data_IF_049923891382
#
_entry.id   IF_049923891382
#
_cell.length_a   1.000
_cell.length_b   1.000
_cell.length_c   1.000
_cell.angle_alpha   90.00
_cell.angle_beta   90.00
_cell.angle_gamma   90.00
#
_symmetry.space_group_name_H-M   'P 1'
#
loop_
_entity.id
_entity.type
_entity.pdbx_description
1 polymer ?
#
# COMPACT_ATOMS: atom_id res chain seq x y z
N UNK A 1 12.17 -5.00 -7.77
CA UNK A 1 11.78 -4.12 -6.93
C UNK A 1 13.17 -3.75 -6.57
N UNK A 2 13.18 -2.01 -6.13
CA UNK A 2 14.46 -1.61 -5.91
C UNK A 2 14.82 -1.46 -4.60
N UNK A 3 16.33 -1.70 -4.26
CA UNK A 3 16.61 -2.29 -2.96
C UNK A 3 17.61 -0.34 -2.73
N UNK A 4 17.62 -0.53 -1.17
CA UNK A 4 18.47 0.09 -0.58
C UNK A 4 19.78 -0.61 -0.92
N UNK A 5 20.70 -0.10 -1.44
CA UNK A 5 22.23 -1.06 -1.14
C UNK A 5 22.93 -0.87 -0.12
N UNK A 6 22.69 -0.37 0.97
CA UNK A 6 23.02 0.23 1.92
C UNK A 6 23.01 -0.69 3.25
N UNK A 7 21.43 -1.10 3.24
CA UNK A 7 21.26 -2.94 3.98
C UNK A 7 21.15 -4.08 3.38
N UNK A 8 21.25 -3.98 2.24
CA UNK A 8 22.08 -5.16 1.41
C UNK A 8 23.63 -5.46 1.84
N UNK A 9 24.11 -4.49 1.60
CA UNK A 9 25.34 -4.48 2.21
C UNK A 9 26.03 -4.79 3.59
N UNK A 10 25.09 -4.59 4.61
CA UNK A 10 25.36 -4.56 5.91
C UNK A 10 25.03 -6.47 6.63
N UNK A 11 23.88 -6.97 6.09
CA UNK A 11 23.47 -8.37 6.02
C UNK A 11 24.82 -9.11 5.09
N UNK A 12 24.80 -9.17 3.99
CA UNK A 12 25.45 -9.23 2.94
C UNK A 12 27.55 -9.70 3.47
N UNK A 13 27.92 -8.49 5.23
CA UNK A 13 29.11 -8.49 5.12
C UNK A 13 29.07 -9.77 6.20
N UNK A 14 29.07 -10.92 6.29
CA UNK A 14 29.35 -12.07 6.60
C UNK A 14 30.18 -12.79 6.19
N UNK A 15 31.24 -13.10 6.84
CA UNK A 15 32.49 -13.73 6.58
C UNK A 15 32.08 -15.09 5.63
N UNK A 16 32.52 -14.98 4.28
CA UNK A 16 32.66 -16.08 3.47
C UNK A 16 31.20 -16.00 2.26
N UNK A 17 30.57 -15.17 2.26
CA UNK A 17 29.62 -14.79 1.47
C UNK A 17 29.95 -13.43 0.68
N UNK A 18 29.91 -14.01 -0.65
CA UNK A 18 29.32 -13.15 -1.94
C UNK A 18 28.68 -12.69 -2.58
N UNK A 19 28.34 -11.60 -3.21
CA UNK A 19 26.97 -11.37 -3.94
C UNK A 19 27.24 -10.82 -5.28
N UNK A 20 26.57 -10.98 -6.03
CA UNK A 20 26.51 -10.19 -7.34
C UNK A 20 24.74 -10.09 -7.84
N UNK A 21 24.95 -8.48 -8.03
CA UNK A 21 23.59 -7.76 -9.00
C UNK A 21 23.66 -7.63 -9.99
N UNK A 22 22.71 -8.60 -10.74
CA UNK A 22 22.66 -8.66 -12.08
C UNK A 22 21.38 -7.75 -12.50
N UNK A 23 21.36 -6.26 -13.21
CA UNK A 23 20.10 -6.09 -13.50
C UNK A 23 19.70 -6.40 -15.16
N UNK A 24 18.47 -7.10 -14.98
CA UNK A 24 18.04 -6.87 -16.09
C UNK A 24 17.21 -5.78 -16.92
N UNK A 25 16.93 -6.41 -18.26
CA UNK A 25 16.75 -5.08 -19.11
C UNK A 25 15.39 -4.64 -18.57
N UNK A 26 14.32 -5.07 -17.97
CA UNK A 26 13.41 -3.75 -17.62
C UNK A 26 13.71 -3.29 -15.69
N UNK A 27 15.07 -3.40 -15.29
CA UNK A 27 15.33 -2.58 -14.59
C UNK A 27 15.22 -4.01 -13.10
N UNK A 28 14.81 -4.51 -13.27
CA UNK A 28 14.48 -5.65 -11.94
C UNK A 28 16.57 -6.16 -11.64
N UNK A 29 16.21 -6.06 -10.10
CA UNK A 29 17.63 -6.50 -9.85
C UNK A 29 17.80 -7.69 -9.34
N UNK A 30 18.14 -8.54 -10.12
CA UNK A 30 18.85 -10.68 -9.72
C UNK A 30 19.93 -10.20 -8.54
N UNK A 31 19.40 -10.26 -6.97
CA UNK A 31 20.65 -10.63 -6.15
C UNK A 31 20.93 -12.43 -6.20
N UNK A 32 22.53 -12.57 -6.56
CA UNK A 32 22.69 -13.84 -6.73
C UNK A 32 23.85 -14.28 -5.05
N UNK A 33 23.25 -14.71 -4.39
CA UNK A 33 24.30 -15.17 -3.27
C UNK A 33 25.08 -16.25 -3.34
N UNK A 34 26.65 -15.70 -2.85
CA UNK A 34 27.02 -17.51 -3.08
C UNK A 34 27.60 -17.55 -1.95
N UNK A 35 27.67 -18.75 -1.08
CA UNK A 35 28.89 -18.43 0.18
C UNK A 35 29.40 -19.96 0.01
N UNK A 36 30.35 -19.80 1.01
CA UNK A 36 31.39 -21.47 0.99
C UNK A 36 30.91 -22.30 1.60
N UNK A 37 30.03 -22.35 2.53
CA UNK A 37 28.84 -23.19 3.02
C UNK A 37 27.55 -22.88 2.72
N UNK A 38 27.15 -24.24 2.34
CA UNK A 38 25.74 -24.26 2.27
C UNK A 38 24.29 -23.66 3.84
N UNK A 39 24.99 -23.94 4.96
CA UNK A 39 25.13 -23.56 6.15
C UNK A 39 24.38 -22.02 6.20
N UNK A 40 26.06 -21.07 6.10
CA UNK A 40 25.59 -19.72 5.51
C UNK A 40 24.91 -18.91 5.15
N UNK A 41 24.63 -20.07 3.76
CA UNK A 41 23.23 -19.76 2.85
C UNK A 41 22.06 -19.75 3.35
N UNK A 42 21.64 -20.76 4.31
CA UNK A 42 20.58 -21.01 5.15
C UNK A 42 20.22 -20.08 6.33
N UNK A 43 21.76 -19.78 7.07
CA UNK A 43 21.60 -19.03 8.00
C UNK A 43 21.15 -17.52 7.57
N UNK A 44 21.36 -17.35 6.47
CA UNK A 44 21.32 -15.71 5.68
C UNK A 44 19.96 -15.49 5.66
N UNK A 45 19.44 -17.07 4.82
CA UNK A 45 17.55 -16.97 4.33
C UNK A 45 16.35 -15.84 5.03
N UNK A 46 16.53 -16.32 6.54
CA UNK A 46 15.30 -15.74 7.11
C UNK A 46 15.67 -14.10 7.23
N UNK A 47 17.04 -13.65 7.81
CA UNK A 47 17.33 -12.10 7.39
C UNK A 47 16.90 -11.61 6.05
N UNK A 48 16.89 -12.49 5.25
CA UNK A 48 16.72 -11.40 4.00
C UNK A 48 15.23 -11.75 3.55
N UNK A 49 14.61 -12.78 4.20
CA UNK A 49 13.22 -12.71 3.61
C UNK A 49 12.29 -11.73 4.48
N UNK A 50 12.97 -11.52 6.16
CA UNK A 50 12.60 -10.34 6.70
C UNK A 50 13.17 -8.95 6.20
N UNK A 51 14.11 -8.80 5.44
CA UNK A 51 14.44 -7.44 4.95
C UNK A 51 13.69 -7.29 3.86
N UNK A 52 13.74 -8.52 2.90
CA UNK A 52 12.54 -8.40 1.72
C UNK A 52 10.85 -8.33 2.09
N UNK A 53 10.25 -8.76 3.71
CA UNK A 53 9.19 -8.61 3.46
C UNK A 53 8.68 -7.03 3.58
N UNK A 54 10.12 -6.11 4.67
CA UNK A 54 9.89 -4.76 4.76
C UNK A 54 8.85 -4.48 6.20
N UNK A 55 9.27 -3.76 7.10
CA UNK A 55 8.09 -3.41 7.64
C UNK A 55 6.95 -2.54 7.48
N UNK A 56 5.90 -3.08 7.69
CA UNK A 56 4.51 -1.68 7.26
C UNK A 56 4.17 -1.16 8.49
N UNK A 57 4.13 0.58 7.79
CA UNK A 57 3.84 1.38 9.47
C UNK A 57 2.72 1.28 9.46
N UNK A 58 2.16 0.98 10.71
CA UNK A 58 0.52 1.51 11.45
C UNK A 58 0.51 2.29 12.47
N UNK A 59 0.27 3.59 12.56
CA UNK A 59 0.53 4.25 13.57
C UNK A 59 -1.08 5.11 13.51
N UNK A 60 -1.44 5.30 14.74
CA UNK A 60 -2.79 5.99 14.96
C UNK A 60 -3.27 6.81 13.88
N UNK A 61 -1.96 7.98 14.25
CA UNK A 61 -2.11 9.16 13.94
C UNK A 61 -2.13 9.22 12.56
N UNK A 62 -1.42 8.62 11.72
CA UNK A 62 -1.39 8.24 10.25
C UNK A 62 -2.97 7.40 9.70
N UNK A 63 -3.68 8.52 9.63
CA UNK A 63 -5.42 8.52 9.05
C UNK A 63 -4.98 8.52 7.61
N UNK A 64 -5.76 8.22 6.62
CA UNK A 64 -5.56 7.88 5.18
C UNK A 64 -5.52 8.95 4.43
N UNK A 65 -6.26 10.21 5.02
CA UNK A 65 -5.99 11.60 4.57
C UNK A 65 -4.30 11.99 4.67
N UNK A 66 -3.85 11.54 6.03
CA UNK A 66 -2.41 12.05 6.27
C UNK A 66 -1.89 11.18 5.63
N UNK A 67 -2.07 10.12 5.14
CA UNK A 67 -0.95 9.47 4.14
C UNK A 67 -1.35 9.54 2.64
N UNK A 68 -2.45 10.14 2.30
CA UNK A 68 -2.38 10.57 0.79
C UNK A 68 -1.03 12.04 0.62
N UNK A 69 -1.16 12.63 1.80
CA UNK A 69 -0.08 13.46 1.71
C UNK A 69 1.44 13.32 1.05
N UNK A 70 1.62 11.70 0.76
CA UNK A 70 2.40 11.48 0.02
C UNK A 70 2.44 11.42 -1.33
N UNK A 71 1.19 11.58 -1.92
CA UNK A 71 1.13 11.99 -2.70
C UNK A 71 1.58 13.17 -4.04
N UNK A 72 1.83 14.41 -2.68
CA UNK A 72 1.71 15.37 -3.00
C UNK A 72 3.49 15.95 -3.46
N UNK A 73 4.06 16.38 -3.78
CA UNK A 73 5.43 17.11 -3.90
C UNK A 73 5.87 16.80 -2.97
N UNK A 74 5.66 17.97 -1.87
CA UNK A 74 6.45 18.52 -0.66
C UNK A 74 6.30 16.83 0.04
N UNK A 75 5.21 15.97 -0.09
CA UNK A 75 5.18 14.55 0.80
C UNK A 75 6.14 13.78 -0.26
N UNK A 76 6.44 13.88 -1.14
CA UNK A 76 7.59 12.78 -2.03
C UNK A 76 8.92 13.24 -1.90
N UNK A 77 9.22 14.61 -1.52
CA UNK A 77 10.29 15.38 -1.08
C UNK A 77 10.78 14.88 0.14
N UNK A 78 9.66 14.65 1.34
CA UNK A 78 9.94 14.46 2.50
C UNK A 78 9.87 13.20 2.99
N UNK A 79 9.66 12.30 1.67
CA UNK A 79 9.77 10.65 1.63
C UNK A 79 11.26 10.63 1.77
N UNK A 80 11.46 11.01 0.50
CA UNK A 80 13.23 11.16 -0.37
C UNK A 80 13.79 11.59 0.86
N UNK A 81 14.00 12.53 2.09
CA UNK A 81 14.62 13.17 2.59
C UNK A 81 14.70 12.14 4.01
N UNK A 82 13.49 11.69 4.54
CA UNK A 82 13.77 9.99 5.28
C UNK A 82 14.62 9.07 5.43
N UNK A 83 14.24 8.71 3.77
CA UNK A 83 15.24 7.78 2.71
C UNK A 83 16.78 7.84 2.80
N UNK A 84 17.23 9.39 2.49
CA UNK A 84 18.49 9.04 2.76
C UNK A 84 18.95 9.64 3.97
N UNK A 85 18.30 10.44 5.50
CA UNK A 85 18.63 10.40 6.61
C UNK A 85 18.63 9.01 7.29
N UNK A 86 18.15 8.37 7.20
CA UNK A 86 18.03 6.77 7.54
C UNK A 86 18.95 5.96 7.47
N UNK A 87 19.03 6.00 5.47
CA UNK A 87 19.39 4.95 5.11
C UNK A 87 18.27 3.50 5.03
N UNK A 88 17.33 3.82 4.64
CA UNK A 88 16.23 2.91 4.89
C UNK A 88 15.53 3.35 2.83
N UNK A 89 15.02 2.22 2.24
CA UNK A 89 14.01 2.42 1.29
C UNK A 89 12.21 2.30 1.54
N UNK A 90 11.65 3.20 1.18
CA UNK A 90 10.39 3.54 2.21
C UNK A 90 9.73 3.33 0.52
N UNK A 91 8.77 1.97 0.82
CA UNK A 91 8.02 2.06 -0.38
C UNK A 91 6.14 2.49 0.01
N UNK A 92 5.79 3.72 -0.95
CA UNK A 92 4.85 3.95 -0.58
C UNK A 92 3.74 3.01 -1.90
N UNK A 93 2.82 2.06 -1.25
CA UNK A 93 2.14 1.79 -2.36
C UNK A 93 0.49 2.36 -2.43
N UNK A 94 0.33 2.99 -3.55
CA UNK A 94 -0.58 4.03 -4.03
C UNK A 94 -2.17 3.50 -3.85
N UNK A 95 -2.35 2.40 -3.99
CA UNK A 95 -3.43 1.49 -4.56
C UNK A 95 -3.79 0.97 -3.25
N UNK A 96 -2.92 0.66 -2.17
CA UNK A 96 -2.97 -0.14 -0.83
C UNK A 96 -2.86 1.25 0.34
N UNK A 97 -2.33 2.32 -0.20
CA UNK A 97 -1.97 3.11 0.33
C UNK A 97 -1.19 2.99 1.90
N UNK A 98 -0.57 1.91 1.30
CA UNK A 98 0.22 1.16 2.77
C UNK A 98 1.92 1.95 2.25
N UNK A 99 1.96 2.09 3.41
CA UNK A 99 3.79 2.56 3.71
C UNK A 99 4.71 1.34 3.99
N UNK A 100 5.75 1.07 3.19
CA UNK A 100 6.59 -0.43 4.22
C UNK A 100 7.87 0.26 3.83
N UNK A 101 8.97 0.66 4.92
CA UNK A 101 9.98 0.36 5.11
C UNK A 101 11.47 -0.76 5.07
N UNK A 102 12.34 -0.66 4.37
CA UNK A 102 13.01 -1.62 4.39
C UNK A 102 14.15 -1.33 4.78
N UNK A 103 14.87 -1.86 5.67
CA UNK A 103 16.14 -1.62 5.84
C UNK A 103 16.75 -2.07 7.30
N UNK A 104 17.50 -1.91 8.24
CA UNK A 104 18.18 -2.84 9.12
C UNK A 104 16.77 -2.33 10.49
N UNK A 105 16.71 -3.14 11.44
CA UNK A 105 15.50 -2.77 12.76
C UNK A 105 15.83 -0.86 13.15
N UNK A 106 16.75 -0.97 13.53
CA UNK A 106 16.97 0.22 14.16
C UNK A 106 17.03 1.25 13.25
N UNK A 107 17.25 0.96 12.36
CA UNK A 107 16.93 1.98 11.01
C UNK A 107 15.77 2.75 10.52
N UNK A 108 14.77 1.11 10.46
CA UNK A 108 13.39 0.77 10.29
C UNK A 108 12.52 1.75 11.10
N UNK A 109 12.92 1.74 13.22
CA UNK A 109 12.62 2.36 13.52
C UNK A 109 12.50 3.81 13.76
N UNK A 110 13.69 4.31 13.06
CA UNK A 110 14.34 5.53 13.61
C UNK A 110 13.23 6.38 12.27
N UNK A 111 13.04 5.61 10.89
CA UNK A 111 12.12 5.90 10.10
C UNK A 111 10.96 6.38 9.79
N UNK A 112 10.34 4.84 10.31
CA UNK A 112 9.20 5.59 10.82
C UNK A 112 9.17 6.81 11.71
N UNK A 113 9.28 6.75 13.00
CA UNK A 113 8.92 7.99 13.63
C UNK A 113 9.46 9.56 12.70
N UNK A 114 10.44 9.30 12.03
CA UNK A 114 10.56 10.53 11.29
C UNK A 114 9.76 11.11 10.08
N UNK A 115 9.04 9.67 9.19
CA UNK A 115 8.19 10.21 8.68
C UNK A 115 6.73 9.94 9.18
N UNK A 116 6.45 9.94 10.18
CA UNK A 116 5.45 10.21 11.22
C UNK A 116 5.44 11.73 11.87
N UNK A 117 6.42 11.95 11.88
CA UNK A 117 6.27 13.67 12.18
C UNK A 117 6.74 14.43 10.90
N UNK A 118 7.32 14.14 10.02
CA UNK A 118 7.40 14.77 8.46
C UNK A 118 6.02 14.92 7.86
N UNK A 119 5.13 13.76 7.74
CA UNK A 119 3.67 13.19 7.42
C UNK A 119 2.57 14.56 8.41
N UNK A 120 2.76 14.62 9.50
CA UNK A 120 2.11 15.45 10.69
C UNK A 120 2.29 16.57 10.26
N UNK A 121 3.56 17.51 10.28
CA UNK A 121 3.89 18.70 9.87
C UNK A 121 3.70 19.01 8.49
N UNK A 122 3.89 18.24 7.63
CA UNK A 122 2.58 18.69 6.30
C UNK A 122 1.14 18.46 6.62
N UNK A 123 0.66 17.63 7.27
CA UNK A 123 -1.00 18.12 7.68
C UNK A 123 -1.13 19.03 8.19
N UNK A 124 -0.44 19.75 8.79
CA UNK A 124 -0.44 21.33 9.82
C UNK A 124 0.02 22.13 8.87
N UNK A 125 0.82 22.41 7.89
CA UNK A 125 1.21 23.32 6.72
C UNK A 125 0.79 23.29 5.69
N UNK A 126 -0.57 22.30 5.47
CA UNK A 126 -1.14 22.44 4.50
C UNK A 126 -2.72 23.59 4.55
N UNK A 127 -3.21 24.39 4.03
CA UNK A 127 -4.02 25.14 4.54
C UNK A 127 -5.47 24.65 3.96
N UNK A 128 -6.07 24.56 5.34
CA UNK A 128 -7.94 24.63 5.21
C UNK A 128 -8.50 25.37 4.13
N UNK A 129 -9.39 24.67 3.75
CA UNK A 129 -10.37 25.48 2.61
C UNK A 129 -11.67 25.53 3.21
N UNK A 130 -11.95 25.94 3.23
CA UNK A 130 -13.00 27.11 3.59
C UNK A 130 -14.27 27.42 2.80
N UNK A 131 -15.23 26.56 2.08
CA UNK A 131 -16.02 27.33 1.22
C UNK A 131 -17.23 27.88 2.06
N UNK A 132 -17.42 28.86 1.40
CA UNK A 132 -18.40 30.14 1.92
C UNK A 132 -20.00 29.80 1.07
N UNK A 133 -19.97 29.07 -0.10
CA UNK A 133 -20.89 28.85 -0.85
C UNK A 133 -21.19 27.35 -0.71
N UNK A 134 -22.33 26.96 0.07
CA UNK A 134 -23.00 25.66 -0.59
C UNK A 134 -24.13 25.21 0.11
N UNK A 135 -24.51 23.83 0.44
CA UNK A 135 -26.35 23.43 0.28
C UNK A 135 -26.95 24.15 1.40
N UNK A 136 -25.74 23.99 2.61
CA UNK A 136 -26.79 24.35 3.78
C UNK A 136 -25.67 25.84 4.29
N UNK A 137 -25.24 27.02 3.76
CA UNK A 137 -24.76 27.80 3.93
C UNK A 137 -25.54 29.04 3.29
N UNK A 138 -25.81 29.88 4.08
CA UNK A 138 -26.75 31.35 3.28
C UNK A 138 -25.93 31.67 2.31
N UNK A 139 -26.42 32.09 0.96
CA UNK A 139 -26.26 32.67 -0.03
C UNK A 139 -25.52 34.10 -0.09
N UNK A 140 -25.76 34.46 0.80
CA UNK A 140 -24.82 35.65 0.83
C UNK A 140 -23.71 35.71 2.45
N UNK A 141 -23.62 34.46 2.70
CA UNK A 141 -22.77 34.24 3.69
C UNK A 141 -20.91 35.07 3.39
N UNK A 142 -20.57 34.87 2.03
CA UNK A 142 -19.71 35.86 2.12
C UNK A 142 -20.02 37.70 1.99
N UNK A 143 -20.78 38.15 1.70
CA UNK A 143 -21.05 39.29 1.74
C UNK A 143 -21.25 39.90 3.36
N UNK A 144 -21.86 39.22 4.65
CA UNK A 144 -22.04 38.73 5.66
C UNK A 144 -20.47 39.02 6.09
N UNK A 145 -19.80 38.10 5.91
CA UNK A 145 -17.92 38.01 6.29
C UNK A 145 -17.22 38.86 5.79
N UNK A 146 -17.67 39.33 5.31
CA UNK A 146 -17.16 40.94 4.53
C UNK A 146 -17.24 41.94 5.40
N UNK A 147 -18.75 42.14 5.66
CA UNK A 147 -19.19 42.73 6.57
C UNK A 147 -18.39 42.94 8.07
N UNK A 148 -18.75 41.50 8.51
CA UNK A 148 -17.88 41.51 10.29
C UNK A 148 -17.07 41.83 9.95
N UNK A 149 -16.14 41.00 9.29
CA UNK A 149 -14.52 40.92 9.45
C UNK A 149 -13.80 42.02 8.37
N UNK A 150 -14.36 42.65 7.60
CA UNK A 150 -13.37 43.50 7.12
C UNK A 150 -13.39 43.28 5.24
N UNK A 151 -12.88 43.84 4.42
CA UNK A 151 -12.68 43.36 3.29
C UNK A 151 -11.12 42.83 3.23
N UNK A 152 -10.81 43.09 4.02
CA UNK A 152 -9.09 42.77 4.04
C UNK A 152 -8.53 41.28 5.32
N UNK A 153 -10.09 41.03 6.07
CA UNK A 153 -10.22 39.97 6.82
C UNK A 153 -9.26 40.72 8.26
N UNK A 154 -9.47 41.93 8.47
CA UNK A 154 -8.81 42.18 9.44
C UNK A 154 -9.12 41.75 11.03
N UNK A 155 -10.48 41.70 11.23
CA UNK A 155 -11.27 41.41 11.94
C UNK A 155 -11.00 40.08 12.14
N UNK A 156 -10.94 38.76 11.64
CA UNK A 156 -10.27 37.56 11.50
C UNK A 156 -8.79 37.03 11.61
N UNK A 157 -8.04 38.15 11.72
CA UNK A 157 -6.52 38.55 12.09
C UNK A 157 -6.26 38.69 13.52
N UNK A 158 -7.39 39.06 13.68
CA UNK A 158 -6.68 39.94 15.14
C UNK A 158 -7.16 39.41 16.34
N UNK A 159 -8.30 38.70 15.70
CA UNK A 159 -9.27 37.40 16.70
C UNK A 159 -7.79 36.31 16.47
N UNK A 160 -7.01 36.09 15.77
CA UNK A 160 -6.17 34.77 15.03
C UNK A 160 -5.14 34.82 14.81
N UNK A 161 -4.16 36.08 15.03
CA UNK A 161 -3.15 36.63 14.79
C UNK A 161 -2.01 35.59 13.99
N UNK A 162 -2.13 34.64 14.42
CA UNK A 162 -1.12 33.43 14.04
C UNK A 162 -1.51 32.73 12.66
N UNK A 163 -2.64 33.16 12.28
CA UNK A 163 -3.37 32.65 10.93
C UNK A 163 -2.98 33.34 9.45
N UNK A 164 -2.37 32.88 8.51
CA UNK A 164 -2.48 33.55 7.05
C UNK A 164 -3.66 33.01 6.31
N UNK A 165 -4.72 33.73 6.19
CA UNK A 165 -5.63 34.01 5.35
C UNK A 165 -5.59 34.65 4.16
N UNK A 166 -6.30 33.91 2.92
CA UNK A 166 -6.40 34.46 1.54
C UNK A 166 -7.64 34.08 0.92
N UNK A 167 -8.46 35.02 0.65
CA UNK A 167 -9.59 34.44 0.40
C UNK A 167 -10.11 34.46 -1.51
N UNK A 168 -10.31 33.72 -1.74
CA UNK A 168 -10.92 33.69 -3.08
C UNK A 168 -12.39 34.27 -3.87
N UNK A 169 -12.64 35.35 -3.82
CA UNK A 169 -13.61 36.13 -4.16
C UNK A 169 -14.41 35.36 -5.75
N UNK A 170 -14.04 34.69 -6.57
CA UNK A 170 -14.02 34.25 -7.43
C UNK A 170 -14.80 32.29 -7.18
N UNK A 171 -13.92 31.78 -6.46
CA UNK A 171 -14.24 30.51 -5.92
C UNK A 171 -14.88 30.07 -4.78
N UNK A 172 -15.76 31.22 -3.69
CA UNK A 172 -16.16 31.68 -2.69
C UNK A 172 -15.24 30.99 -1.53
N UNK A 173 -13.92 30.94 -1.62
CA UNK A 173 -12.92 29.91 -0.70
C UNK A 173 -12.29 30.59 -0.03
N UNK A 174 -12.03 30.28 1.55
CA UNK A 174 -11.56 31.07 2.35
C UNK A 174 -10.43 30.13 2.71
N UNK A 175 -9.22 30.45 2.32
CA UNK A 175 -7.87 29.69 2.65
C UNK A 175 -7.72 29.97 3.83
N UNK A 176 -7.16 28.94 4.84
CA UNK A 176 -6.43 29.30 6.49
C UNK A 176 -5.19 28.95 6.07
N UNK A 177 -3.89 29.09 6.76
CA UNK A 177 -2.85 28.28 7.37
C UNK A 177 -2.51 28.64 8.86
N UNK A 178 -2.34 27.49 9.38
CA UNK A 178 -2.11 27.66 11.03
C UNK A 178 -2.16 26.57 11.14
N UNK A 179 -2.13 26.69 12.69
CA UNK A 179 -2.20 25.49 13.64
C UNK A 179 -3.73 24.76 13.78
N UNK A 180 -3.90 23.36 14.14
CA UNK A 180 -4.84 22.76 14.16
C UNK A 180 -5.48 23.31 15.48
N UNK A 181 -5.48 24.12 16.16
CA UNK A 181 -6.71 24.74 16.82
C UNK A 181 -6.64 26.34 16.53
N UNK A 182 -6.14 26.76 15.86
CA UNK A 182 -6.22 28.02 15.18
C UNK A 182 -7.39 27.63 13.94
N UNK A 183 -6.71 26.67 13.19
CA UNK A 183 -7.64 26.48 11.78
C UNK A 183 -9.54 26.10 12.23
N UNK A 184 -9.35 25.39 13.41
CA UNK A 184 -10.73 25.13 14.58
C UNK A 184 -11.54 26.27 14.87
N UNK A 185 -10.87 27.22 15.47
CA UNK A 185 -11.33 28.64 15.83
C UNK A 185 -12.27 29.45 14.69
N UNK A 186 -11.19 29.63 13.48
CA UNK A 186 -11.36 30.15 12.17
C UNK A 186 -12.89 29.38 11.15
N UNK A 187 -13.24 27.84 11.67
CA UNK A 187 -14.40 26.97 11.39
C UNK A 187 -15.40 27.62 12.39
N UNK A 188 -15.24 27.37 13.56
CA UNK A 188 -16.26 28.02 14.72
C UNK A 188 -17.06 29.15 14.28
N UNK A 189 -15.73 30.48 14.12
CA UNK A 189 -16.20 31.67 13.92
C UNK A 189 -17.18 31.43 12.97
N UNK A 190 -17.06 30.92 11.85
CA UNK A 190 -17.85 30.88 10.32
C UNK A 190 -19.30 30.54 10.70
N UNK A 191 -19.07 29.19 11.35
CA UNK A 191 -20.43 28.57 11.87
C UNK A 191 -21.45 29.45 12.73
N UNK A 192 -20.61 30.38 14.10
CA UNK A 192 -21.86 31.10 14.32
C UNK A 192 -22.38 32.15 13.43
N UNK A 193 -21.30 32.70 12.68
CA UNK A 193 -22.21 33.52 11.27
C UNK A 193 -23.17 32.97 10.45
N UNK A 194 -22.84 31.56 10.44
CA UNK A 194 -24.23 31.09 9.48
C UNK A 194 -25.29 30.81 10.02
N UNK A 195 -25.02 30.49 11.41
CA UNK A 195 -25.89 30.58 12.24
C UNK A 195 -27.06 31.78 12.67
N UNK A 196 -26.46 32.82 12.58
CA UNK A 196 -27.48 34.28 12.59
C UNK A 196 -27.28 34.79 11.62
N UNK A 197 -27.37 34.11 10.12
CA UNK A 197 -27.56 34.00 8.86
C UNK A 197 -29.08 33.43 8.75
N UNK A 198 -29.06 32.36 9.38
CA UNK A 198 -30.09 31.19 8.62
C UNK A 198 -31.57 31.93 9.19
N UNK A 199 -31.46 32.80 10.50
CA UNK A 199 -32.70 33.67 10.98
C UNK A 199 -33.02 34.72 10.13
N UNK A 200 -32.71 34.98 9.21
CA UNK A 200 -33.17 35.95 8.42
C UNK A 200 -33.34 35.35 6.76
N UNK A 201 -33.51 34.53 6.88
CA UNK A 201 -33.38 34.15 5.38
C UNK A 201 -34.44 32.97 5.21
N UNK A 202 -35.45 33.20 5.52
CA UNK A 202 -36.92 32.04 4.69
C UNK A 202 -37.91 33.06 4.09
N UNK A 203 -36.94 33.22 2.65
CA UNK A 203 -37.68 33.51 1.59
C UNK A 203 -37.21 32.78 0.53
N UNK A 204 -38.64 31.94 -0.01
CA UNK A 204 -38.49 30.89 -1.01
C UNK A 204 -38.68 31.90 -2.20
N UNK A 205 -37.22 31.23 -3.06
CA UNK A 205 -37.34 31.47 -4.35
C UNK A 205 -37.80 30.42 -5.26
N UNK A 206 -38.64 30.24 -5.92
CA UNK A 206 -39.21 29.09 -7.07
C UNK A 206 -38.18 28.07 -7.69
N UNK A 207 -38.35 27.03 -7.52
CA UNK A 207 -37.73 25.58 -7.45
C UNK A 207 -37.29 25.36 -9.28
N UNK A 208 -37.47 25.92 -10.17
CA UNK A 208 -37.66 25.41 -11.67
C UNK A 208 -35.61 25.61 -11.91
N UNK A 209 -34.82 26.27 -11.64
CA UNK A 209 -33.43 26.82 -12.16
C UNK A 209 -32.39 26.04 -11.16
N UNK A 210 -32.38 25.66 -10.13
CA UNK A 210 -31.92 25.04 -8.80
C UNK A 210 -31.07 23.95 -9.33
N UNK A 211 -29.63 23.93 -9.03
CA UNK A 211 -28.87 22.90 -9.11
C UNK A 211 -29.37 21.92 -8.21
N UNK A 212 -29.92 20.65 -8.75
CA UNK A 212 -30.07 19.28 -8.21
C UNK A 212 -29.28 19.19 -7.01
N UNK A 213 -27.85 19.18 -6.90
CA UNK A 213 -26.77 18.84 -5.65
C UNK A 213 -26.93 19.85 -4.40
N UNK A 214 -26.64 21.33 -4.98
CA UNK A 214 -26.48 22.49 -4.26
C UNK A 214 -27.59 22.90 -4.02
N UNK A 215 -29.22 22.97 -4.52
CA UNK A 215 -29.96 23.34 -4.25
C UNK A 215 -30.17 25.29 -4.16
N UNK A 216 -28.80 25.42 -5.24
CA UNK A 216 -28.97 27.17 -4.66
C UNK A 216 -29.16 27.28 -6.82
N UNK A 217 -29.10 28.35 -6.84
CA UNK A 217 -29.12 28.95 -8.69
C UNK A 217 -27.64 28.51 -9.25
N UNK A 218 -28.10 27.90 -10.50
CA UNK A 218 -26.57 27.06 -11.24
C UNK A 218 -25.74 28.47 -12.15
N UNK A 219 -24.70 27.94 -11.22
CA UNK A 219 -23.52 28.82 -11.79
C UNK A 219 -23.11 27.96 -12.56
N UNK A 220 -22.16 28.55 -14.04
CA UNK A 220 -21.32 27.54 -14.67
C UNK A 220 -22.11 26.29 -15.39
N UNK A 221 -23.24 26.43 -16.04
CA UNK A 221 -23.86 25.35 -16.22
C UNK A 221 -23.77 23.94 -17.05
N UNK A 222 -23.50 23.02 -16.36
CA UNK A 222 -23.46 21.70 -17.06
C UNK A 222 -24.17 20.57 -17.41
N UNK A 223 -24.58 20.70 -18.58
CA UNK A 223 -25.37 19.50 -18.94
C UNK A 223 -24.90 18.18 -19.04
N UNK A 224 -25.61 17.27 -18.60
CA UNK A 224 -25.58 15.96 -18.61
C UNK A 224 -25.74 15.61 -19.94
N UNK A 225 -24.93 14.90 -20.87
CA UNK A 225 -25.49 14.22 -22.36
C UNK A 225 -26.58 12.62 -21.90
N UNK A 226 -26.56 12.41 -21.30
CA UNK A 226 -27.59 11.13 -20.83
C UNK A 226 -28.37 11.01 -20.57
N UNK A 227 -28.93 12.53 -20.04
CA UNK A 227 -30.43 13.00 -19.02
C UNK A 227 -30.56 13.88 -19.24
N UNK A 228 -29.87 14.65 -19.84
CA UNK A 228 -30.13 16.40 -20.41
C UNK A 228 -30.30 17.38 -18.75
N UNK A 229 -29.55 16.82 -17.80
CA UNK A 229 -30.17 17.35 -16.46
C UNK A 229 -29.08 18.22 -16.67
N UNK A 230 -29.27 19.59 -15.78
CA UNK A 230 -28.21 20.66 -15.58
C UNK A 230 -27.92 21.32 -14.03
N UNK A 231 -26.67 20.96 -14.09
CA UNK A 231 -25.82 21.50 -12.87
C UNK A 231 -24.82 21.97 -12.82
N UNK A 232 -24.40 22.80 -11.56
CA UNK A 232 -23.06 23.68 -11.50
C UNK A 232 -22.14 22.54 -11.92
N UNK A 233 -20.92 23.43 -12.73
CA UNK A 233 -19.80 22.53 -12.95
C UNK A 233 -19.44 22.01 -11.88
N UNK A 234 -18.80 22.79 -10.71
CA UNK A 234 -18.05 22.62 -9.48
C UNK A 234 -18.66 21.52 -8.89
N UNK A 235 -20.42 21.61 -8.66
CA UNK A 235 -20.97 20.27 -8.11
C UNK A 235 -21.03 19.11 -8.95
N UNK A 236 -20.82 18.54 -10.38
CA UNK A 236 -20.50 17.46 -10.36
C UNK A 236 -18.75 17.11 -10.43
N UNK A 237 -17.71 18.24 -10.64
CA UNK A 237 -16.66 17.95 -10.49
C UNK A 237 -16.40 17.09 -9.19
N UNK A 238 -17.24 17.96 -7.76
CA UNK A 238 -17.42 17.30 -6.59
C UNK A 238 -17.58 16.54 -6.48
N UNK A 239 -18.76 15.88 -6.79
CA UNK A 239 -19.46 14.74 -7.28
C UNK A 239 -18.26 13.05 -7.65
N UNK A 240 -17.85 13.82 -8.96
CA UNK A 240 -16.71 12.84 -9.38
C UNK A 240 -15.24 12.60 -8.10
N UNK A 241 -15.29 13.79 -7.49
CA UNK A 241 -14.12 13.59 -6.50
C UNK A 241 -14.34 12.87 -5.26
N UNK A 242 -15.45 13.17 -4.65
CA UNK A 242 -16.39 12.29 -3.95
C UNK A 242 -16.30 10.67 -4.02
N UNK A 243 -16.46 10.57 -5.25
CA UNK A 243 -16.37 9.02 -5.66
C UNK A 243 -14.85 8.68 -5.64
N UNK A 244 -14.12 9.45 -5.78
CA UNK A 244 -12.56 9.02 -5.87
C UNK A 244 -12.51 7.95 -4.09
N UNK A 245 -12.81 8.62 -3.58
CA UNK A 245 -12.94 8.72 -1.98
C UNK A 245 -14.18 7.41 -1.22
N UNK A 246 -14.46 7.38 -2.01
CA UNK A 246 -15.92 6.45 -1.00
C UNK A 246 -15.61 5.16 -2.56
N UNK A 247 -15.78 4.16 -1.72
CA UNK A 247 -16.32 2.33 -2.52
C UNK A 247 -17.12 2.00 -3.15
N UNK A 248 -18.36 3.81 -2.41
CA UNK A 248 -19.66 3.03 -2.82
C UNK A 248 -20.31 4.27 -3.52
N UNK A 249 -18.98 5.06 -3.92
CA UNK A 249 -19.25 5.90 -5.32
C UNK A 249 -19.70 5.74 -6.86
N UNK A 250 -19.66 4.67 -7.07
CA UNK A 250 -19.90 3.63 -8.45
C UNK A 250 -21.13 2.97 -8.57
N UNK A 251 -21.69 3.06 -9.55
CA UNK A 251 -21.47 3.73 -10.63
C UNK A 251 -21.70 5.32 -10.38
N UNK A 252 -21.12 5.97 -11.27
CA UNK A 252 -21.79 7.59 -11.21
C UNK A 252 -23.11 8.15 -11.98
N UNK A 253 -24.06 8.39 -11.31
CA UNK A 253 -25.28 8.92 -11.62
C UNK A 253 -25.35 9.83 -11.66
N UNK A 254 -26.75 10.68 -12.44
CA UNK A 254 -27.32 11.68 -12.26
C UNK A 254 -28.07 11.71 -10.88
N UNK A 255 -27.76 12.83 -10.09
CA UNK A 255 -28.69 12.98 -8.90
C UNK A 255 -29.84 13.77 -8.69
N UNK A 256 -30.35 13.86 -10.25
CA UNK A 256 -31.36 14.51 -10.01
C UNK A 256 -32.35 13.65 -9.74
N UNK A 257 -33.52 14.15 -8.55
CA UNK A 257 -34.57 13.28 -8.02
C UNK A 257 -35.56 11.88 -9.47
N UNK A 258 -35.23 11.20 -9.34
CA UNK A 258 -36.06 10.02 -9.86
C UNK A 258 -35.48 9.82 -11.26
N UNK A 259 -33.83 10.61 -11.68
CA UNK A 259 -33.30 10.02 -13.11
C UNK A 259 -32.60 8.67 -13.08
N UNK A 260 -31.11 8.69 -11.81
CA UNK A 260 -30.43 7.70 -11.71
C UNK A 260 -29.52 7.27 -12.99
N UNK A 261 -29.96 7.74 -14.38
CA UNK A 261 -29.02 7.51 -15.38
C UNK A 261 -27.58 7.74 -15.09
N UNK A 262 -26.67 6.68 -15.27
CA UNK A 262 -25.11 6.87 -15.62
C UNK A 262 -24.31 7.94 -16.55
N UNK A 263 -23.39 8.67 -15.89
CA UNK A 263 -22.99 9.81 -16.21
C UNK A 263 -21.89 9.00 -17.89
N UNK A 264 -22.05 9.77 -18.30
CA UNK A 264 -20.95 8.99 -19.70
C UNK A 264 -19.59 9.29 -19.94
N UNK A 265 -18.80 8.60 -20.50
CA UNK A 265 -17.61 9.12 -20.53
C UNK A 265 -17.10 10.36 -20.96
N UNK A 266 -18.36 10.93 -22.45
CA UNK A 266 -17.63 12.07 -22.64
C UNK A 266 -18.04 13.39 -21.78
N UNK A 267 -19.35 13.15 -20.66
CA UNK A 267 -19.39 13.82 -19.46
C UNK A 267 -17.64 14.38 -18.56
N UNK A 268 -17.45 12.87 -17.96
CA UNK A 268 -16.23 12.85 -17.05
C UNK A 268 -15.36 13.62 -18.06
N UNK A 269 -15.08 13.38 -19.48
CA UNK A 269 -13.67 13.94 -19.33
C UNK A 269 -14.20 15.54 -20.45
N UNK A 270 -15.08 16.06 -20.09
CA UNK A 270 -15.06 17.52 -20.50
C UNK A 270 -15.35 18.04 -18.49
N UNK A 271 -15.53 17.01 -17.24
CA UNK A 271 -15.59 17.84 -16.54
C UNK A 271 -13.77 17.85 -15.42
N UNK A 272 -13.11 16.34 -15.67
CA UNK A 272 -12.12 16.13 -15.07
C UNK A 272 -11.18 16.58 -15.69
N UNK A 273 -9.52 16.14 -15.29
CA UNK A 273 -8.63 16.29 -16.33
C UNK A 273 -7.76 15.01 -16.62
N UNK A 274 -7.12 15.18 -17.55
CA UNK A 274 -6.95 13.60 -17.96
C UNK A 274 -6.02 12.70 -16.76
N UNK A 275 -5.52 13.37 -15.80
CA UNK A 275 -4.95 12.68 -14.55
C UNK A 275 -6.19 12.45 -13.54
N UNK A 276 -6.93 13.39 -13.53
CA UNK A 276 -7.83 13.17 -12.67
C UNK A 276 -9.26 11.63 -13.56
N UNK A 277 -8.91 11.87 -14.40
CA UNK A 277 -10.16 10.95 -15.16
C UNK A 277 -9.50 9.71 -15.34
N UNK A 278 -8.20 9.16 -14.75
CA UNK A 278 -7.09 7.86 -14.81
C UNK A 278 -7.32 7.72 -13.65
N UNK A 279 -7.72 8.29 -12.66
CA UNK A 279 -7.79 7.99 -11.02
C UNK A 279 -9.21 7.25 -10.98
N UNK A 280 -10.05 7.74 -11.69
CA UNK A 280 -11.69 7.91 -11.84
C UNK A 280 -11.53 6.46 -12.27
N UNK A 281 -11.28 6.19 -13.38
CA UNK A 281 -11.06 5.15 -13.89
C UNK A 281 -10.62 3.82 -12.99
N UNK A 282 -9.33 4.14 -12.35
CA UNK A 282 -8.88 2.86 -11.39
C UNK A 282 -9.39 3.10 -10.12
N UNK A 283 -10.53 3.95 -9.36
CA UNK A 283 -11.27 4.39 -8.66
C UNK A 283 -12.34 2.97 -8.99
N UNK A 284 -13.07 2.70 -10.13
CA UNK A 284 -14.39 2.12 -10.76
C UNK A 284 -13.98 1.00 -10.99
N UNK A 285 -12.36 0.75 -11.38
CA UNK A 285 -12.16 -0.33 -11.33
C UNK A 285 -12.09 -1.41 -9.95
N UNK A 286 -11.83 -0.50 -8.64
CA UNK A 286 -11.76 -0.76 -7.61
C UNK A 286 -13.08 -1.34 -6.68
N UNK A 287 -13.74 -0.38 -7.08
CA UNK A 287 -15.10 -0.47 -6.50
C UNK A 287 -15.82 -1.70 -7.67
N UNK A 288 -15.57 -1.96 -8.45
CA UNK A 288 -15.85 -3.10 -9.69
C UNK A 288 -15.70 -4.76 -8.91
N UNK A 289 -14.27 -4.67 -8.64
CA UNK A 289 -13.54 -6.07 -7.91
C UNK A 289 -13.82 -6.33 -6.99
N UNK A 290 -14.19 -4.69 -5.87
CA UNK A 290 -14.70 -5.55 -4.68
C UNK A 290 -16.26 -5.65 -4.89
N UNK A 291 -17.09 -5.18 -5.59
CA UNK A 291 -18.63 -5.70 -5.39
C UNK A 291 -18.78 -7.15 -5.97
N UNK A 292 -17.50 -7.85 -7.01
CA UNK A 292 -17.39 -8.89 -6.95
C UNK A 292 -16.52 -9.66 -6.38
N UNK A 293 -16.33 -9.37 -5.22
CA UNK A 293 -15.53 -10.05 -4.30
C UNK A 293 -15.45 -11.51 -4.32
N UNK A 294 -14.69 -12.24 -4.69
CA UNK A 294 -14.93 -14.06 -4.61
C UNK A 294 -14.56 -14.64 -6.70
N UNK A 295 -14.78 -13.52 -7.56
CA UNK A 295 -15.07 -13.19 -9.16
C UNK A 295 -13.97 -13.23 -9.58
N UNK A 296 -13.07 -12.19 -9.05
CA UNK A 296 -11.88 -10.94 -9.36
C UNK A 296 -11.08 -10.26 -8.51
N UNK A 297 -9.69 -10.58 -8.94
CA UNK A 297 -8.51 -9.81 -7.68
C UNK A 297 -8.08 -8.97 -8.28
N UNK A 298 -7.36 -8.66 -7.78
CA UNK A 298 -6.07 -7.36 -8.63
C UNK A 298 -4.63 -8.24 -8.37
N UNK A 299 -3.90 -8.19 -9.26
CA UNK A 299 -2.70 -8.90 -9.09
C UNK A 299 -1.85 -8.49 -7.68
N UNK A 300 -1.27 -9.49 -7.21
CA UNK A 300 -0.37 -9.29 -5.73
C UNK A 300 0.50 -8.13 -6.02
N UNK A 301 1.18 -8.03 -7.56
CA UNK A 301 2.54 -7.33 -7.56
C UNK A 301 1.88 -6.04 -7.35
N UNK A 302 2.90 -5.00 -6.33
CA UNK A 302 2.52 -3.98 -5.64
C UNK A 302 2.31 -2.93 -7.14
N UNK A 303 1.75 -2.06 -7.16
CA UNK A 303 0.94 -1.31 -8.24
C UNK A 303 0.96 -1.87 -9.71
N UNK A 304 0.66 -2.87 -9.86
CA UNK A 304 0.39 -3.13 -10.82
C UNK A 304 -1.07 -3.39 -10.87
N UNK A 305 -1.86 -2.74 -12.03
CA UNK A 305 -2.98 -2.57 -12.11
C UNK A 305 -4.02 -3.82 -12.90
N UNK A 306 -3.37 -4.97 -13.44
CA UNK A 306 -3.62 -6.04 -13.72
C UNK A 306 -4.74 -6.73 -12.60
N UNK A 307 -5.96 -7.05 -13.43
CA UNK A 307 -7.10 -7.87 -12.44
C UNK A 307 -6.91 -9.14 -13.33
N UNK A 308 -7.79 -10.51 -12.49
CA UNK A 308 -7.82 -11.97 -13.10
C UNK A 308 -8.94 -12.48 -12.43
N UNK A 309 -9.36 -13.53 -13.28
CA UNK A 309 -10.22 -14.39 -12.73
C UNK A 309 -10.03 -15.50 -11.70
N UNK A 310 -11.01 -15.02 -10.76
CA UNK A 310 -10.54 -16.55 -9.30
C UNK A 310 -10.91 -18.01 -9.89
N UNK A 311 -10.53 -18.34 -9.38
CA UNK A 311 -10.92 -20.35 -10.11
C UNK A 311 -12.01 -20.32 -9.28
N UNK A 312 -12.99 -21.13 -9.51
CA UNK A 312 -14.58 -21.71 -8.89
C UNK A 312 -13.86 -22.63 -7.79
N UNK A 313 -14.19 -22.73 -6.58
CA UNK A 313 -13.54 -23.63 -5.66
C UNK A 313 -13.42 -24.83 -5.90
N UNK A 314 -14.29 -25.46 -7.06
CA UNK A 314 -14.46 -27.16 -7.36
C UNK A 314 -13.27 -27.08 -8.71
N UNK A 315 -13.01 -25.78 -9.57
CA UNK A 315 -12.41 -26.06 -10.09
C UNK A 315 -10.70 -26.07 -9.88
N UNK A 316 -9.86 -27.07 -10.84
CA UNK A 316 -8.21 -27.00 -10.29
C UNK A 316 -7.72 -25.82 -10.75
N UNK A 317 -6.51 -25.37 -10.22
CA UNK A 317 -5.82 -24.79 -10.09
C UNK A 317 -5.12 -24.35 -11.07
N UNK A 318 -4.96 -23.31 -11.87
CA UNK A 318 -4.36 -22.63 -13.26
C UNK A 318 -3.27 -21.41 -13.02
N UNK A 319 -2.37 -21.68 -13.71
CA UNK A 319 -1.67 -20.29 -13.40
C UNK A 319 -2.43 -19.33 -14.40
N UNK A 320 -2.26 -18.05 -13.44
CA UNK A 320 -2.65 -16.60 -13.92
C UNK A 320 -1.58 -15.90 -14.59
N UNK A 321 -0.72 -15.82 -16.14
CA UNK A 321 0.38 -15.00 -16.28
C UNK A 321 -0.40 -13.29 -16.50
N UNK A 322 0.24 -12.79 -15.54
CA UNK A 322 -0.33 -10.84 -15.74
C UNK A 322 0.65 -10.61 -16.80
N UNK A 323 0.12 -9.83 -17.99
CA UNK A 323 0.22 -9.05 -18.73
C UNK A 323 0.88 -7.86 -18.60
N UNK A 324 0.88 -7.49 -17.13
CA UNK A 324 1.67 -5.93 -16.75
C UNK A 324 3.01 -6.38 -16.17
N UNK A 325 3.05 -7.19 -15.60
CA UNK A 325 4.68 -7.68 -14.81
C UNK A 325 4.33 -8.95 -14.61
N UNK A 326 4.29 -9.64 -15.75
CA UNK A 326 4.94 -11.02 -16.21
C UNK A 326 5.17 -12.32 -15.33
N UNK A 327 3.80 -11.85 -13.47
CA UNK A 327 3.95 -12.84 -12.61
C UNK A 327 3.31 -13.94 -12.81
N UNK A 328 3.62 -14.97 -12.22
CA UNK A 328 2.35 -15.98 -12.32
C UNK A 328 2.17 -16.55 -10.91
N UNK A 329 0.66 -16.41 -11.13
CA UNK A 329 -0.75 -16.32 -10.10
C UNK A 329 -1.13 -17.55 -9.96
N UNK A 330 -0.94 -18.47 -8.74
CA UNK A 330 -2.19 -19.23 -8.89
C UNK A 330 -3.53 -18.52 -8.66
N UNK A 331 -4.31 -18.79 -9.31
CA UNK A 331 -5.43 -18.02 -9.72
C UNK A 331 -6.78 -18.74 -8.67
N UNK A 332 -6.33 -19.68 -7.39
CA UNK A 332 -7.30 -20.64 -6.52
C UNK A 332 -6.39 -20.01 -5.29
N UNK A 333 -5.28 -20.22 -4.77
CA UNK A 333 -4.61 -19.61 -3.52
C UNK A 333 -3.99 -17.99 -3.51
N UNK A 334 -3.89 -17.44 -4.65
CA UNK A 334 -3.25 -16.10 -5.09
C UNK A 334 -1.85 -15.94 -4.71
N UNK A 335 -1.35 -16.90 -4.25
CA UNK A 335 0.42 -16.91 -4.36
C UNK A 335 1.05 -17.37 -5.78
N UNK A 336 2.09 -17.20 -5.56
CA UNK A 336 2.78 -17.53 -6.89
C UNK A 336 2.71 -19.16 -7.39
N UNK A 337 2.31 -19.14 -8.37
CA UNK A 337 1.87 -20.42 -8.56
C UNK A 337 3.13 -21.47 -8.68
N UNK A 338 2.81 -22.67 -7.98
CA UNK A 338 3.45 -23.78 -7.37
C UNK A 338 2.76 -25.16 -8.40
N UNK A 339 3.52 -25.72 -9.21
CA UNK A 339 3.02 -26.58 -10.08
C UNK A 339 3.53 -28.14 -8.85
N UNK A 340 2.54 -28.65 -9.26
CA UNK A 340 2.37 -30.69 -8.77
C UNK A 340 2.54 -30.32 -6.43
N UNK A 341 2.44 -29.13 -6.89
CA UNK A 341 1.57 -29.01 -4.87
C UNK A 341 -0.07 -28.28 -4.74
N UNK A 342 -0.03 -28.90 -3.55
CA UNK A 342 -1.98 -28.43 -3.40
C UNK A 342 -1.25 -27.08 -2.57
N UNK A 343 -2.49 -26.00 -3.12
CA UNK A 343 -2.74 -24.55 -2.48
C UNK A 343 -2.31 -24.35 -1.20
N UNK A 344 -2.81 -26.03 0.16
CA UNK A 344 -3.13 -26.03 1.20
C UNK A 344 -1.62 -26.11 1.98
N UNK A 345 -0.30 -27.23 1.08
CA UNK A 345 0.66 -28.05 1.44
C UNK A 345 1.72 -26.36 0.72
N UNK A 346 1.28 -25.70 -0.10
CA UNK A 346 2.26 -24.35 -0.56
C UNK A 346 2.04 -23.22 0.95
N UNK A 347 0.71 -23.02 1.17
CA UNK A 347 0.55 -22.57 1.78
C UNK A 347 1.63 -22.28 3.53
N UNK A 348 1.56 -23.54 3.97
CA UNK A 348 1.93 -24.13 5.05
C UNK A 348 3.45 -23.98 5.64
N UNK A 349 4.11 -24.18 3.79
CA UNK A 349 5.26 -23.97 3.11
C UNK A 349 5.62 -22.49 3.52
N UNK A 350 5.24 -22.05 3.07
CA UNK A 350 5.19 -20.45 3.24
C UNK A 350 5.06 -19.69 4.50
N UNK A 351 4.56 -20.14 5.36
CA UNK A 351 4.64 -19.94 7.05
C UNK A 351 5.38 -20.07 7.90
N UNK A 352 5.73 -21.74 7.35
CA UNK A 352 6.90 -22.59 8.13
C UNK A 352 7.70 -23.17 7.16
N UNK A 353 8.63 -22.90 6.62
CA UNK A 353 9.54 -23.82 5.48
C UNK A 353 10.46 -24.62 6.24
N UNK A 354 9.85 -25.26 7.51
CA UNK A 354 10.96 -25.56 8.68
C UNK A 354 9.96 -26.95 8.78
N UNK A 355 8.89 -26.64 9.16
CA UNK A 355 7.54 -27.19 9.10
C UNK A 355 7.77 -28.42 8.49
N UNK A 356 7.49 -28.16 6.64
CA UNK A 356 7.26 -29.34 5.94
C UNK A 356 8.70 -30.12 6.06
N UNK A 357 9.73 -29.82 6.36
CA UNK A 357 10.78 -30.39 6.13
C UNK A 357 10.82 -31.71 7.22
N UNK A 358 10.69 -30.61 8.63
CA UNK A 358 10.12 -31.62 9.63
C UNK A 358 9.26 -33.00 9.12
N UNK A 359 7.82 -33.25 8.68
CA UNK A 359 7.28 -33.83 8.18
C UNK A 359 7.37 -34.77 7.32
N UNK A 360 8.41 -34.22 6.02
CA UNK A 360 8.87 -35.44 5.43
C UNK A 360 9.97 -36.54 5.80
N UNK A 361 10.61 -36.13 6.79
CA UNK A 361 11.33 -37.26 7.64
C UNK A 361 10.94 -37.76 9.00
N UNK A 362 9.01 -37.54 9.24
CA UNK A 362 8.26 -38.38 9.65
C UNK A 362 8.34 -40.07 8.85
N UNK A 363 8.89 -41.26 9.88
CA UNK A 363 8.94 -42.40 9.24
C UNK A 363 9.86 -42.88 8.16
N UNK A 364 10.47 -41.80 7.61
CA UNK A 364 11.49 -42.64 6.62
C UNK A 364 12.58 -43.06 7.42
N UNK A 365 12.73 -44.41 7.55
CA UNK A 365 13.93 -44.88 8.25
C UNK A 365 15.97 -44.27 7.34
N UNK A 366 15.43 -44.38 6.27
CA UNK A 366 17.04 -43.75 5.71
C UNK A 366 17.12 -42.12 5.48
N UNK A 367 16.02 -41.45 6.21
CA UNK A 367 16.74 -39.82 6.69
C UNK A 367 16.86 -39.84 7.82
N UNK A 368 18.03 -39.40 8.49
CA UNK A 368 18.14 -38.75 10.03
C UNK A 368 18.85 -37.45 10.00
N UNK A 369 19.25 -37.06 10.69
CA UNK A 369 19.80 -35.70 11.31
C UNK A 369 21.38 -35.88 11.81
N UNK A 370 22.05 -35.23 11.08
CA UNK A 370 23.64 -35.07 11.26
C UNK A 370 24.05 -34.34 12.78
N UNK A 371 24.92 -34.99 13.52
CA UNK A 371 25.06 -34.70 15.34
C UNK A 371 25.98 -33.54 14.92
N UNK A 372 26.36 -33.07 14.05
CA UNK A 372 27.86 -32.13 13.63
C UNK A 372 27.28 -30.60 13.64
N UNK A 373 26.18 -30.86 13.08
CA UNK A 373 25.02 -29.53 12.16
C UNK A 373 23.88 -29.16 12.26
N UNK A 374 23.14 -30.40 12.57
CA UNK A 374 21.81 -30.93 12.95
C UNK A 374 21.22 -30.64 10.98
N UNK A 375 21.96 -30.63 10.49
CA UNK A 375 21.12 -30.64 8.86
C UNK A 375 20.52 -32.23 8.49
N UNK A 376 19.32 -32.08 8.15
CA UNK A 376 19.20 -33.52 7.28
C UNK A 376 20.07 -34.35 7.00
N UNK A 377 20.33 -35.90 6.67
CA UNK A 377 21.33 -36.68 6.18
C UNK A 377 20.17 -37.43 5.55
N UNK A 378 20.49 -37.64 4.09
CA UNK A 378 19.74 -39.35 3.67
C UNK A 378 20.86 -40.38 3.51
N UNK A 379 20.33 -41.89 3.74
CA UNK A 379 21.47 -42.62 3.43
C UNK A 379 20.92 -43.08 2.23
N UNK A 380 22.45 -43.37 1.50
CA UNK A 380 22.03 -43.96 0.00
C UNK A 380 22.04 -45.45 0.49
N UNK A 381 21.00 -46.82 -0.11
CA UNK A 381 20.87 -48.26 -0.13
C UNK A 381 22.60 -47.98 -0.12
N UNK A 382 22.61 -49.57 0.53
CA UNK A 382 23.90 -49.99 1.26
C UNK A 382 25.15 -49.45 1.37
N UNK A 383 24.91 -48.36 2.06
CA UNK A 383 26.44 -47.89 2.60
C UNK A 383 25.87 -47.44 4.24
N UNK A 384 26.13 -47.77 4.85
CA UNK A 384 26.58 -47.25 6.31
C UNK A 384 26.87 -46.12 6.52
N UNK A 385 28.30 -45.38 5.69
CA UNK A 385 28.91 -44.25 5.78
C UNK A 385 28.40 -42.92 5.04
N UNK A 386 28.10 -41.90 5.71
CA UNK A 386 27.42 -40.80 5.52
C UNK A 386 28.33 -39.50 5.36
N UNK A 387 28.83 -38.93 4.04
CA UNK A 387 28.88 -37.46 4.14
C UNK A 387 27.91 -36.56 4.19
N UNK A 388 28.04 -35.58 5.32
CA UNK A 388 27.56 -34.64 5.66
C UNK A 388 27.99 -33.46 4.67
N UNK A 389 26.97 -32.47 4.53
CA UNK A 389 27.40 -31.16 3.69
C UNK A 389 28.93 -30.56 4.16
N UNK A 390 28.50 -30.79 5.61
CA UNK A 390 29.63 -30.07 6.90
C UNK A 390 30.74 -30.70 6.82
N UNK A 391 30.60 -31.51 6.20
CA UNK A 391 32.35 -32.03 6.20
C UNK A 391 32.49 -33.26 7.24
N UNK A 392 31.77 -33.51 7.49
CA UNK A 392 31.73 -34.72 9.16
C UNK A 392 31.09 -36.29 8.25
N UNK A 393 31.82 -37.17 8.99
CA UNK A 393 31.52 -38.61 8.26
C UNK A 393 30.90 -38.95 9.16
N UNK A 394 29.70 -40.07 9.01
CA UNK A 394 28.87 -40.21 9.71
C UNK A 394 28.75 -41.74 9.54
N UNK A 395 28.48 -42.49 10.89
CA UNK A 395 27.95 -43.85 10.73
C UNK A 395 27.05 -43.36 11.20
N UNK A 396 25.92 -44.40 10.07
CA UNK A 396 24.48 -44.12 10.05
C UNK A 396 24.17 -45.13 11.08
N UNK A 397 24.49 -46.13 11.56
CA UNK A 397 24.13 -47.09 12.73
C UNK A 397 24.43 -46.44 13.88
N UNK A 398 25.25 -45.91 14.58
CA UNK A 398 25.60 -45.46 15.90
C UNK A 398 25.22 -43.83 15.87
N UNK A 399 25.14 -43.15 14.51
CA UNK A 399 25.33 -41.65 14.49
C UNK A 399 26.98 -40.91 15.03
N UNK A 400 27.68 -42.09 15.37
CA UNK A 400 28.92 -41.03 15.64
C UNK A 400 29.71 -40.35 14.13
N UNK A 401 30.29 -39.41 14.84
CA UNK A 401 30.64 -38.30 13.96
C UNK A 401 32.38 -38.52 13.59
N UNK A 402 33.03 -38.57 12.79
CA UNK A 402 34.05 -38.63 12.29
C UNK A 402 34.82 -37.16 11.23
N UNK A 403 36.01 -36.92 11.62
CA UNK A 403 36.93 -36.24 10.67
C UNK A 403 37.54 -36.93 9.45
N UNK A 404 37.57 -37.72 9.04
CA UNK A 404 37.86 -38.67 7.74
C UNK A 404 36.74 -40.02 7.85
N UNK A 405 36.83 -40.35 6.01
CA UNK A 405 36.17 -41.42 5.48
C UNK A 405 37.32 -42.97 6.37
N UNK A 406 37.98 -42.57 6.30
CA UNK A 406 38.64 -43.67 6.60
C UNK A 406 38.54 -44.10 8.75
N UNK A 407 38.64 -42.88 9.29
CA UNK A 407 38.44 -43.32 10.65
C UNK A 407 36.52 -43.79 10.89
N UNK A 408 35.81 -43.00 9.96
CA UNK A 408 34.15 -43.79 9.88
C UNK A 408 34.34 -45.59 9.29
N UNK A 409 34.84 -45.68 8.46
CA UNK A 409 35.38 -47.08 7.86
C UNK A 409 36.05 -48.28 8.45
N UNK A 410 36.59 -47.39 9.65
CA UNK A 410 37.63 -48.15 10.80
C UNK A 410 37.00 -48.67 12.12
N UNK A 411 35.68 -47.82 12.22
CA UNK A 411 34.41 -47.57 13.30
C UNK A 411 33.72 -48.64 12.85
N UNK A 412 33.16 -48.50 11.71
CA UNK A 412 31.60 -49.69 11.45
C UNK A 412 32.60 -51.00 10.89
N UNK A 413 34.14 -51.47 11.07
CA UNK A 413 34.43 -52.72 10.38
C UNK A 413 35.23 -53.30 12.27
N UNK A 414 35.23 -52.27 13.19
CA UNK A 414 35.78 -52.60 14.46
C UNK A 414 34.56 -52.83 15.53
N UNK A 415 33.15 -51.72 15.19
CA UNK A 415 32.31 -52.04 16.40
C UNK A 415 30.79 -52.70 15.60
N UNK A 416 31.24 -51.90 14.24
CA UNK A 416 29.30 -53.11 13.34
C UNK A 416 29.50 -54.36 12.56
N UNK A 417 31.10 -54.44 12.33
CA UNK A 417 30.93 -55.78 11.53
C UNK A 417 30.53 -55.74 10.55
N UNK A 418 30.39 -54.40 9.84
CA UNK A 418 29.75 -53.67 8.52
C UNK A 418 30.94 -52.99 7.44
N UNK A 419 30.31 -52.47 6.49
CA UNK A 419 31.24 -52.07 5.55
C UNK A 419 30.39 -50.78 5.37
#
# INVERSE_FOLDING_TARGET
>A
MCWCPQALTSVLLHVGVSYNLEKNEYGIFRVKLTANATKTIADLRRPLEILMKGKTINHPDLTLSTVQLLMSRDGVADLKSVEQETGTYILYDRQSLNIKVFGLQDQVAAAEEKLIHALLQLRDKKPLDIRLRGRNLPPNLMKEMLKKFGADLEGLKREVPAVELRLNLRQHTLYVRGSKEDKQRVEEMISELVNSTKYNGLLQLPLENACPICLCEVEDPFKLESCGHVFCLTCLVDQCESALKSHDGFPLCCLKNGCKKQLLVVDLRSLLSSEKLEELFRASLRAFVASNAGKYRFCPTPDCPSIYQVAAADAESKPFVCGACFVEICNKCHLEYHPFISCEAYKEYKEDPDATLLEWRKGKENVKVCPSCHFTIEKADGCNHVECKCGSHICWACLENFRSSDDCYSHLRSVHLSY
#
